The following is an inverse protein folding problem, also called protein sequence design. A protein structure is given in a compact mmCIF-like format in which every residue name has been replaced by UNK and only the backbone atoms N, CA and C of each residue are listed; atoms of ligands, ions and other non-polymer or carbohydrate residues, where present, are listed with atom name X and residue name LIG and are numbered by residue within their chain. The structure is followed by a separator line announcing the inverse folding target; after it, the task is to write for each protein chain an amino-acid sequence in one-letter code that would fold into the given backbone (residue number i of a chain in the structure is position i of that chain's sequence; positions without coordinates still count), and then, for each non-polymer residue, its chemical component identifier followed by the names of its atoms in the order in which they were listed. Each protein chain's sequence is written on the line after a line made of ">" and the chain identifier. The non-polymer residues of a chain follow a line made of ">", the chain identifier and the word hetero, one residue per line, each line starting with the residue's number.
data_IF_142712161716
#
_entry.id   IF_142712161716
#
_cell.length_a   1.000
_cell.length_b   1.000
_cell.length_c   1.000
_cell.angle_alpha   90.00
_cell.angle_beta   90.00
_cell.angle_gamma   90.00
#
_symmetry.space_group_name_H-M   'P 1'
#
loop_
_entity.id
_entity.type
_entity.pdbx_description
1 polymer ?
#
# COMPACT_ATOMS: atom_id res chain seq x y z
N UNK A 1 1.53 8.19 3.31
CA UNK A 1 -0.25 7.44 3.55
C UNK A 1 -0.63 8.56 2.49
N UNK A 2 -2.00 7.87 2.10
CA UNK A 2 -2.74 9.13 1.15
C UNK A 2 -3.69 10.49 2.23
N UNK A 3 -3.04 10.99 2.54
CA UNK A 3 -4.08 11.85 2.94
C UNK A 3 -5.57 11.95 2.62
N UNK A 4 -6.64 12.47 3.83
CA UNK A 4 -7.81 12.52 3.64
C UNK A 4 -8.11 13.82 2.38
N UNK A 5 -7.20 15.00 2.10
CA UNK A 5 -7.66 15.98 1.28
C UNK A 5 -6.90 16.02 -0.31
N UNK A 6 -6.33 14.28 -0.16
CA UNK A 6 -5.56 14.27 -1.39
C UNK A 6 -6.48 14.43 -3.05
N UNK A 7 -7.82 14.21 -2.61
CA UNK A 7 -8.68 13.55 -3.29
C UNK A 7 -9.30 14.19 -3.93
N UNK A 8 -9.03 15.64 -3.28
CA UNK A 8 -9.77 17.00 -3.38
C UNK A 8 -8.90 18.03 -3.75
N UNK A 9 -7.67 17.69 -4.37
CA UNK A 9 -7.18 18.74 -4.90
C UNK A 9 -6.96 18.52 -6.52
N UNK A 10 -7.51 20.15 -7.18
CA UNK A 10 -8.18 20.48 -8.23
C UNK A 10 -7.45 19.68 -9.44
N UNK A 11 -5.88 19.72 -9.60
CA UNK A 11 -5.14 18.86 -9.78
C UNK A 11 -5.40 17.43 -10.35
N UNK A 12 -5.76 16.85 -9.12
CA UNK A 12 -6.00 15.08 -9.06
C UNK A 12 -7.59 15.11 -9.31
N UNK A 13 -8.44 15.90 -9.20
CA UNK A 13 -9.31 15.49 -9.78
C UNK A 13 -9.68 15.92 -11.32
N UNK A 14 -8.49 17.08 -11.85
CA UNK A 14 -8.73 16.60 -13.69
C UNK A 14 -8.17 15.71 -13.56
N UNK A 15 -6.98 14.78 -13.46
CA UNK A 15 -6.66 13.76 -14.04
C UNK A 15 -7.11 12.21 -13.93
N UNK A 16 -7.92 12.53 -12.73
CA UNK A 16 -8.97 11.24 -12.11
C UNK A 16 -9.90 10.83 -13.10
N UNK A 17 -10.63 12.56 -13.34
CA UNK A 17 -11.62 12.48 -14.40
C UNK A 17 -11.46 12.19 -15.79
N UNK A 18 -9.95 12.36 -16.53
CA UNK A 18 -9.37 12.63 -17.67
C UNK A 18 -9.70 11.01 -18.32
N UNK A 19 -8.78 10.97 -19.86
CA UNK A 19 -8.73 9.95 -20.31
C UNK A 19 -7.62 8.95 -19.35
N UNK A 20 -7.51 7.66 -20.23
CA UNK A 20 -6.47 6.52 -19.76
C UNK A 20 -5.37 6.92 -19.80
N UNK A 21 -4.72 8.39 -20.13
CA UNK A 21 -3.29 8.73 -20.02
C UNK A 21 -3.41 9.71 -18.73
N UNK A 22 -4.38 10.51 -18.59
CA UNK A 22 -4.40 11.33 -17.32
C UNK A 22 -4.46 10.61 -16.13
N UNK A 23 -5.40 9.38 -16.16
CA UNK A 23 -5.42 8.33 -15.28
C UNK A 23 -4.33 7.76 -14.70
N UNK A 24 -3.71 7.24 -15.77
CA UNK A 24 -1.91 6.61 -16.11
C UNK A 24 -0.62 8.03 -14.86
N UNK A 25 -1.01 8.83 -15.58
CA UNK A 25 -0.11 10.16 -14.57
C UNK A 25 -0.46 10.07 -13.17
N UNK A 26 -2.12 9.75 -12.85
CA UNK A 26 -1.99 10.20 -11.36
C UNK A 26 -1.56 8.75 -10.95
N UNK A 27 -1.46 7.28 -11.37
CA UNK A 27 -0.58 6.68 -10.39
C UNK A 27 0.55 6.61 -10.58
N UNK A 28 1.38 7.49 -11.37
CA UNK A 28 2.92 7.92 -11.58
C UNK A 28 2.98 9.41 -10.44
N UNK A 29 2.13 9.69 -10.27
CA UNK A 29 2.44 10.46 -8.77
C UNK A 29 2.25 9.72 -7.36
N UNK A 30 1.80 8.78 -7.64
CA UNK A 30 1.06 8.01 -6.41
C UNK A 30 2.23 7.22 -6.00
N UNK A 31 3.19 6.48 -7.33
CA UNK A 31 4.56 5.98 -7.00
C UNK A 31 5.73 6.63 -6.96
N UNK A 32 5.35 7.94 -7.30
CA UNK A 32 6.34 9.13 -7.07
C UNK A 32 6.18 9.08 -5.33
N UNK A 33 5.21 9.49 -5.00
CA UNK A 33 4.85 10.10 -3.31
C UNK A 33 5.54 9.02 -2.56
N UNK A 34 5.22 8.03 -2.87
CA UNK A 34 5.66 6.76 -2.28
C UNK A 34 6.78 6.40 -2.49
N UNK A 35 7.74 6.82 -3.45
CA UNK A 35 9.56 6.53 -3.73
C UNK A 35 10.21 7.46 -2.57
N UNK A 36 9.07 8.70 -2.47
CA UNK A 36 10.24 9.66 -1.84
C UNK A 36 9.55 9.95 -0.31
N UNK A 37 8.42 9.48 -0.23
CA UNK A 37 8.31 9.10 1.53
C UNK A 37 9.40 8.08 2.22
N UNK A 38 9.82 6.83 0.76
CA UNK A 38 10.40 6.31 1.01
C UNK A 38 12.04 6.26 1.29
N UNK A 39 12.44 7.11 0.21
CA UNK A 39 14.28 7.83 0.31
C UNK A 39 14.07 9.17 0.72
N UNK A 40 12.98 10.17 1.51
CA UNK A 40 13.29 11.29 2.20
C UNK A 40 13.52 12.15 1.48
N UNK A 41 13.26 12.14 0.06
CA UNK A 41 13.40 13.69 -0.96
C UNK A 41 12.53 14.53 -0.60
N UNK A 42 11.17 14.59 0.00
CA UNK A 42 10.33 15.44 0.04
C UNK A 42 9.94 16.10 -1.78
N UNK A 43 9.50 15.13 -1.97
CA UNK A 43 8.92 15.48 -3.39
C UNK A 43 9.84 15.97 -4.52
N UNK A 44 11.14 15.71 -4.53
CA UNK A 44 12.43 15.74 -5.36
C UNK A 44 12.51 14.84 -6.34
N UNK A 45 12.06 14.70 -7.59
CA UNK A 45 12.42 13.76 -8.24
C UNK A 45 13.69 14.00 -9.36
N UNK A 46 15.00 13.22 -9.04
CA UNK A 46 16.10 13.74 -10.04
C UNK A 46 16.23 12.66 -11.13
N UNK A 47 16.40 13.89 -12.68
CA UNK A 47 15.77 13.11 -13.97
C UNK A 47 16.07 11.33 -13.65
N UNK A 48 17.19 11.21 -13.69
CA UNK A 48 18.19 10.23 -13.40
C UNK A 48 17.17 8.51 -12.82
N UNK A 49 16.56 9.25 -11.88
CA UNK A 49 15.75 8.43 -11.41
C UNK A 49 13.95 8.21 -11.55
N UNK A 50 13.61 8.65 -12.21
CA UNK A 50 12.25 8.80 -12.93
C UNK A 50 11.92 7.08 -13.15
N UNK A 51 12.76 6.61 -14.24
CA UNK A 51 12.07 5.28 -14.56
C UNK A 51 13.03 4.31 -13.68
N UNK A 52 13.40 4.43 -12.50
CA UNK A 52 13.50 3.40 -11.14
C UNK A 52 12.38 3.95 -10.20
N UNK A 53 11.83 5.01 -10.37
CA UNK A 53 10.75 5.48 -9.40
C UNK A 53 9.29 4.93 -9.39
N UNK A 54 9.02 4.78 -10.97
CA UNK A 54 7.70 4.15 -11.39
C UNK A 54 8.26 2.94 -12.51
N UNK A 55 6.74 2.26 -12.48
CA UNK A 55 6.83 1.24 -13.47
C UNK A 55 6.19 1.79 -14.92
N UNK A 56 5.76 3.23 -15.02
CA UNK A 56 4.62 3.35 -16.39
C UNK A 56 6.16 3.36 -17.49
N UNK A 57 5.35 2.87 -18.78
CA UNK A 57 5.65 2.44 -19.88
C UNK A 57 6.57 4.02 -20.86
N UNK A 58 6.28 5.10 -19.99
CA UNK A 58 6.37 6.62 -20.35
C UNK A 58 6.20 7.09 -19.56
N UNK A 59 7.43 7.22 -18.35
CA UNK A 59 7.21 8.50 -17.29
C UNK A 59 7.54 9.77 -17.64
N UNK A 60 8.29 9.96 -18.27
CA UNK A 60 8.33 11.34 -19.10
C UNK A 60 7.34 11.89 -19.29
N UNK A 61 6.84 11.16 -20.65
CA UNK A 61 5.06 11.74 -20.69
C UNK A 61 4.14 11.78 -19.50
N UNK A 62 3.96 11.21 -18.66
CA UNK A 62 3.28 11.04 -17.35
C UNK A 62 3.62 12.42 -16.71
N UNK A 63 5.17 12.64 -16.38
CA UNK A 63 5.13 14.01 -15.55
C UNK A 63 5.03 15.38 -16.68
N UNK A 64 4.84 15.37 -18.03
CA UNK A 64 4.07 16.34 -18.51
C UNK A 64 2.76 16.49 -18.45
N UNK A 65 1.74 15.69 -18.07
CA UNK A 65 0.47 15.38 -17.61
C UNK A 65 0.50 16.59 -16.09
N UNK A 66 1.51 15.81 -15.41
CA UNK A 66 1.58 16.21 -14.12
C UNK A 66 1.96 17.25 -13.99
N UNK A 67 2.62 18.09 -14.28
CA UNK A 67 3.27 19.43 -14.71
C UNK A 67 1.63 20.51 -15.58
N UNK A 68 1.13 20.10 -16.59
CA UNK A 68 0.08 20.53 -16.79
C UNK A 68 -1.24 20.96 -15.77
N UNK A 69 -1.34 19.81 -14.87
CA UNK A 69 -2.31 19.65 -13.88
C UNK A 69 -1.41 20.45 -12.61
N UNK A 70 -0.55 21.02 -12.89
CA UNK A 70 -0.19 21.64 -11.75
C UNK A 70 0.27 20.87 -10.17
N UNK A 71 0.07 19.91 -10.52
CA UNK A 71 0.57 18.92 -9.33
C UNK A 71 2.41 18.68 -9.58
N UNK A 72 3.11 18.81 -10.19
CA UNK A 72 4.67 19.11 -10.33
C UNK A 72 5.60 20.12 -11.04
N UNK A 73 6.44 20.52 -11.07
CA UNK A 73 7.07 21.65 -11.31
C UNK A 73 8.45 20.76 -11.76
N UNK A 74 8.77 21.50 -13.10
CA UNK A 74 10.07 20.87 -13.56
C UNK A 74 11.03 22.24 -12.86
N UNK A 75 12.12 21.01 -12.37
CA UNK A 75 13.24 21.71 -11.95
C UNK A 75 14.93 21.38 -12.74
N UNK A 76 15.55 22.31 -12.27
CA UNK A 76 17.37 22.29 -13.49
C UNK A 76 17.27 20.76 -13.75
N UNK A 77 17.25 20.02 -12.57
CA UNK A 77 17.76 18.39 -12.69
C UNK A 77 16.87 17.49 -12.69
N UNK A 78 15.32 18.22 -12.53
CA UNK A 78 14.26 16.53 -12.73
C UNK A 78 12.74 17.59 -12.53
N UNK A 79 12.21 17.29 -11.69
CA UNK A 79 10.61 17.50 -11.00
C UNK A 79 10.99 17.45 -9.57
N UNK A 80 10.18 18.47 -9.32
CA UNK A 80 9.23 18.58 -7.76
C UNK A 80 8.19 17.97 -8.06
N UNK A 81 7.47 17.33 -7.12
CA UNK A 81 5.98 16.89 -6.93
C UNK A 81 5.33 17.29 -5.94
N UNK A 82 3.97 18.21 -5.89
CA UNK A 82 3.55 19.15 -4.84
C UNK A 82 3.22 17.81 -3.65
N UNK A 83 4.00 18.35 -2.53
CA UNK A 83 4.55 18.16 -1.19
C UNK A 83 3.67 18.21 -0.54
N UNK A 84 3.63 19.35 -0.40
CA UNK A 84 2.71 20.75 0.87
C UNK A 84 1.70 19.81 1.70
N UNK A 85 1.03 18.66 1.64
CA UNK A 85 0.21 17.90 1.96
C UNK A 85 1.11 16.56 2.76
N UNK A 86 2.29 16.51 2.39
CA UNK A 86 3.01 15.63 2.79
C UNK A 86 3.66 15.81 4.39
N UNK A 87 3.80 14.94 4.92
CA UNK A 87 5.26 15.32 6.31
C UNK A 87 6.28 15.36 6.12
N UNK A 88 7.17 15.98 5.93
CA UNK A 88 8.71 15.91 5.48
C UNK A 88 9.43 14.58 5.88
N UNK A 89 10.55 14.98 5.22
CA UNK A 89 11.33 13.53 5.80
C UNK A 89 12.17 13.85 7.02
N UNK A 90 12.11 15.17 7.75
CA UNK A 90 12.92 15.66 8.86
C UNK A 90 11.73 14.88 10.34
N UNK A 91 10.55 15.50 10.26
CA UNK A 91 9.67 15.22 10.98
C UNK A 91 9.23 13.32 10.86
N UNK A 92 9.36 13.00 9.58
CA UNK A 92 9.25 11.28 9.73
C UNK A 92 10.88 10.69 10.42
N UNK A 93 11.55 11.33 9.88
CA UNK A 93 13.04 11.23 11.14
C UNK A 93 12.80 10.67 12.27
N UNK A 94 12.53 12.03 12.81
CA UNK A 94 12.28 12.08 13.96
C UNK A 94 11.47 11.53 14.84
N UNK A 95 10.13 11.10 14.50
CA UNK A 95 8.93 9.55 14.59
C UNK A 95 9.89 8.42 14.48
N UNK A 96 10.03 8.20 13.66
CA UNK A 96 11.18 6.64 13.52
C UNK A 96 11.97 6.85 14.95
N UNK A 97 12.99 7.77 15.18
CA UNK A 97 14.05 8.05 15.93
C UNK A 97 13.37 7.92 17.77
N UNK A 98 12.05 8.49 17.88
CA UNK A 98 11.20 8.52 18.99
C UNK A 98 10.55 6.64 19.09
N UNK A 99 10.23 6.43 18.00
CA UNK A 99 9.58 4.88 17.95
C UNK A 99 10.85 4.13 18.21
N UNK A 100 12.17 4.02 17.44
CA UNK A 100 13.39 3.15 17.68
C UNK A 100 13.72 3.15 19.14
N UNK A 101 13.89 4.19 19.87
CA UNK A 101 14.16 4.94 21.18
C UNK A 101 12.84 4.25 22.05
N UNK A 102 11.85 3.84 21.76
CA UNK A 102 10.42 3.38 22.58
C UNK A 102 10.84 2.26 22.39
N UNK A 103 11.00 1.51 21.23
CA UNK A 103 11.54 -0.18 21.33
C UNK A 103 12.62 -0.50 21.99
N UNK A 104 13.69 0.17 22.29
CA UNK A 104 14.86 0.26 22.97
C UNK A 104 14.75 -0.32 24.26
N UNK A 105 13.62 0.38 25.04
CA UNK A 105 12.75 1.22 26.04
C UNK A 105 12.12 -0.29 26.51
N UNK A 106 11.40 -0.31 25.83
CA UNK A 106 10.03 -1.95 25.85
C UNK A 106 11.13 -3.13 26.03
N UNK A 107 12.53 -2.83 25.32
CA UNK A 107 13.34 -4.29 25.58
C UNK A 107 14.39 -4.51 26.95
N UNK A 108 14.26 -3.19 27.74
CA UNK A 108 14.99 -3.21 28.76
C UNK A 108 16.43 -2.08 28.78
N UNK A 109 16.33 -1.65 27.35
CA UNK A 109 17.83 -0.75 27.25
C UNK A 109 17.16 0.77 27.62
N UNK A 110 17.85 0.94 28.81
CA UNK A 110 17.48 2.35 29.85
C UNK A 110 18.20 3.74 29.60
N UNK A 111 19.48 3.38 28.36
CA UNK A 111 20.58 4.54 28.36
C UNK A 111 19.81 5.63 28.04
N UNK A 112 19.14 5.98 27.40
CA UNK A 112 18.10 6.89 26.89
C UNK A 112 17.26 8.10 27.70
N UNK A 113 17.14 6.62 28.56
CA UNK A 113 15.15 6.98 29.31
C UNK A 113 15.14 8.21 29.58
N UNK A 114 16.22 9.00 30.61
CA UNK A 114 16.10 10.65 31.22
C UNK A 114 15.78 11.15 29.71
N UNK A 115 16.50 11.16 28.28
CA UNK A 115 16.20 12.24 27.53
C UNK A 115 14.77 11.99 26.66
N UNK A 116 14.41 11.14 26.70
CA UNK A 116 12.89 11.14 26.12
C UNK A 116 11.61 11.32 26.85
N UNK A 117 12.41 11.79 28.02
CA UNK A 117 11.00 12.06 29.47
C UNK A 117 10.01 11.02 29.79
N UNK A 118 9.90 9.76 29.47
CA UNK A 118 9.53 8.64 29.50
C UNK A 118 8.90 8.70 31.21
N UNK A 119 7.88 9.23 31.47
CA UNK A 119 7.30 8.86 32.76
C UNK A 119 6.69 7.95 32.74
N UNK A 120 7.25 6.92 34.02
CA UNK A 120 7.40 5.55 34.38
C UNK A 120 8.42 4.64 33.98
N UNK A 121 9.28 5.30 34.07
CA UNK A 121 10.82 4.77 33.92
C UNK A 121 11.62 4.30 35.22
N UNK A 122 10.96 3.85 35.85
CA UNK A 122 11.41 3.47 38.04
C UNK A 122 12.38 2.95 37.68
N UNK A 123 13.04 2.23 36.34
CA UNK A 123 14.43 1.42 36.30
C UNK A 123 15.58 2.48 36.28
N UNK A 124 15.06 3.40 36.29
CA UNK A 124 16.52 4.16 36.13
C UNK A 124 17.11 4.79 37.61
N UNK A 125 16.07 4.45 39.37
CA UNK A 125 16.78 4.37 40.11
C UNK A 125 18.21 3.60 40.33
N UNK A 126 19.05 4.49 40.39
CA UNK A 126 20.50 4.35 40.31
C UNK A 126 20.37 2.76 41.46
N UNK A 127 21.39 1.69 40.82
CA UNK A 127 22.05 1.15 41.56
C UNK A 127 23.31 0.14 40.59
N UNK A 128 24.30 0.56 40.52
CA UNK A 128 25.71 -0.33 40.39
C UNK A 128 25.49 -0.94 41.81
N UNK A 129 24.63 -2.44 41.72
CA UNK A 129 24.81 -3.21 42.59
C UNK A 129 25.25 -4.76 41.88
N UNK A 130 26.15 -4.95 41.67
CA UNK A 130 27.08 -6.10 41.28
C UNK A 130 25.88 -7.27 42.09
N UNK A 131 24.42 -8.06 41.36
CA UNK A 131 24.49 -9.10 41.63
C UNK A 131 24.12 -10.46 40.80
N UNK A 132 24.31 -10.82 40.75
CA UNK A 132 24.62 -12.56 40.26
C UNK A 132 23.15 -12.86 40.22
N UNK A 133 22.11 -12.39 38.96
CA UNK A 133 21.10 -12.67 38.93
C UNK A 133 20.89 -14.20 38.46
N UNK A 134 20.65 -14.75 39.64
CA UNK A 134 19.93 -15.91 38.89
C UNK A 134 18.14 -15.97 38.28
N UNK A 135 19.16 -16.30 36.86
CA UNK A 135 17.56 -16.03 35.97
C UNK A 135 16.34 -17.33 36.57
N UNK A 136 15.19 -16.39 36.81
CA UNK A 136 14.19 -16.82 37.41
C UNK A 136 13.32 -16.92 35.94
N UNK A 137 12.80 -17.38 35.18
CA UNK A 137 11.70 -17.35 34.20
C UNK A 137 10.66 -17.13 34.04
N UNK A 138 10.36 -16.25 34.08
CA UNK A 138 8.80 -15.53 34.01
C UNK A 138 8.55 -15.94 33.30
N UNK A 139 7.60 -16.63 32.85
CA UNK A 139 6.45 -17.67 31.64
C UNK A 139 5.89 -16.82 31.03
N UNK A 140 6.60 -15.74 29.89
CA UNK A 140 6.17 -15.23 28.87
C UNK A 140 4.69 -15.73 28.38
N UNK A 141 3.46 -15.66 29.29
CA UNK A 141 2.22 -15.99 29.03
C UNK A 141 1.17 -14.98 28.22
N UNK A 142 0.74 -15.24 27.45
CA UNK A 142 -0.18 -13.99 26.57
C UNK A 142 0.13 -13.41 25.41
N UNK A 143 1.33 -14.14 24.16
CA UNK A 143 1.00 -13.95 23.32
C UNK A 143 0.75 -15.17 22.16
N UNK A 144 0.75 -16.00 22.60
CA UNK A 144 0.50 -17.25 21.44
C UNK A 144 -1.27 -17.05 21.07
N UNK A 145 -2.04 -16.99 21.91
CA UNK A 145 -3.46 -17.23 21.46
C UNK A 145 -3.63 -16.31 20.20
N UNK A 146 -2.85 -14.83 20.36
CA UNK A 146 -3.57 -14.17 19.41
C UNK A 146 -3.14 -14.63 17.85
N UNK A 147 -1.92 -15.04 18.15
CA UNK A 147 -1.36 -15.50 16.30
C UNK A 147 -1.61 -16.95 15.78
N UNK A 148 -2.37 -17.44 16.88
CA UNK A 148 -2.75 -19.41 16.57
C UNK A 148 -4.35 -18.59 15.98
N UNK A 149 -5.39 -17.65 16.56
CA UNK A 149 -6.39 -17.16 15.94
C UNK A 149 -6.07 -16.41 14.82
N UNK A 150 -5.23 -15.94 14.49
CA UNK A 150 -5.34 -15.02 13.27
C UNK A 150 -4.31 -15.98 12.08
N UNK A 151 -3.73 -17.20 12.19
CA UNK A 151 -3.51 -18.11 11.50
C UNK A 151 -5.07 -19.03 11.39
N UNK A 152 -5.57 -19.18 12.04
CA UNK A 152 -6.78 -20.05 11.50
C UNK A 152 -7.71 -19.09 10.95
N UNK A 153 -7.89 -17.72 11.40
CA UNK A 153 -9.06 -16.58 10.41
C UNK A 153 -8.17 -17.03 9.06
N UNK A 154 -6.86 -16.22 8.75
CA UNK A 154 -6.69 -16.22 7.17
C UNK A 154 -7.10 -17.96 6.45
N UNK A 155 -6.74 -19.39 7.40
CA UNK A 155 -6.95 -20.57 6.81
C UNK A 155 -8.81 -20.45 6.56
N UNK A 156 -9.28 -19.90 7.17
CA UNK A 156 -10.78 -19.89 6.63
C UNK A 156 -11.21 -18.94 5.50
N UNK A 157 -10.35 -17.89 5.34
CA UNK A 157 -10.30 -16.97 4.00
C UNK A 157 -9.94 -17.95 2.59
N UNK A 158 -8.83 -18.41 3.22
CA UNK A 158 -8.17 -18.65 2.33
C UNK A 158 -8.82 -20.63 1.63
N UNK A 159 -9.77 -20.65 2.69
CA UNK A 159 -10.76 -22.01 2.42
C UNK A 159 -12.28 -21.26 1.47
N UNK A 160 -12.41 -20.20 1.76
CA UNK A 160 -13.51 -19.36 1.44
C UNK A 160 -13.06 -19.24 -0.55
N UNK A 161 -12.17 -18.65 -0.39
CA UNK A 161 -11.33 -18.22 -1.48
C UNK A 161 -11.48 -19.36 -2.70
N UNK A 162 -10.74 -20.09 -2.29
CA UNK A 162 -10.60 -21.92 -3.18
C UNK A 162 -12.40 -22.21 -3.49
N UNK A 163 -13.19 -22.30 -2.29
CA UNK A 163 -14.79 -22.32 -2.57
C UNK A 163 -15.23 -21.82 -3.53
N UNK A 164 -14.83 -20.26 -3.98
CA UNK A 164 -15.37 -19.61 -4.49
C UNK A 164 -14.88 -19.69 -5.96
N UNK A 165 -13.57 -19.87 -6.68
CA UNK A 165 -13.08 -20.17 -7.36
C UNK A 165 -13.73 -21.51 -8.03
N UNK A 166 -13.75 -22.17 -7.31
CA UNK A 166 -14.07 -23.70 -8.15
C UNK A 166 -15.61 -23.87 -8.15
N UNK A 167 -16.40 -22.76 -7.54
CA UNK A 167 -17.69 -22.50 -7.86
C UNK A 167 -17.80 -21.69 -9.21
N UNK A 168 -17.03 -20.45 -9.89
CA UNK A 168 -16.89 -20.02 -11.12
C UNK A 168 -15.92 -20.67 -12.11
N UNK A 169 -15.33 -21.60 -11.69
CA UNK A 169 -15.21 -22.63 -12.87
C UNK A 169 -16.36 -23.84 -12.79
N UNK A 170 -16.92 -24.35 -12.00
CA UNK A 170 -18.10 -24.95 -12.51
C UNK A 170 -19.09 -24.20 -13.51
N UNK A 171 -19.73 -22.89 -13.00
CA UNK A 171 -20.03 -22.20 -13.64
C UNK A 171 -20.17 -21.87 -15.18
N UNK A 172 -18.86 -21.20 -15.14
CA UNK A 172 -17.95 -21.40 -16.54
C UNK A 172 -18.57 -22.68 -17.46
N UNK A 173 -18.08 -23.78 -16.87
CA UNK A 173 -18.12 -25.30 -17.69
C UNK A 173 -19.53 -25.42 -18.25
N UNK A 174 -20.27 -25.02 -17.27
CA UNK A 174 -22.32 -25.54 -17.47
C UNK A 174 -22.41 -24.12 -18.39
N UNK A 175 -21.78 -22.61 -18.86
CA UNK A 175 -22.19 -21.66 -19.12
C UNK A 175 -21.19 -22.49 -21.20
N UNK A 176 -20.39 -23.02 -21.02
CA UNK A 176 -19.61 -23.91 -22.37
C UNK A 176 -20.74 -25.01 -22.81
N UNK A 177 -21.17 -25.34 -21.89
CA UNK A 177 -21.91 -26.84 -22.00
C UNK A 177 -23.61 -26.15 -22.65
N UNK A 178 -24.05 -25.39 -22.35
CA UNK A 178 -24.94 -24.82 -22.79
C UNK A 178 -24.93 -23.77 -24.26
N UNK A 179 -23.72 -23.31 -24.17
CA UNK A 179 -23.63 -22.28 -25.45
C UNK A 179 -23.57 -23.64 -26.59
N UNK A 180 -23.00 -25.04 -26.28
CA UNK A 180 -22.70 -25.97 -27.25
C UNK A 180 -23.82 -26.65 -27.22
N UNK A 181 -24.94 -26.86 -26.76
CA UNK A 181 -26.40 -27.43 -26.58
C UNK A 181 -27.50 -26.42 -27.34
N UNK A 182 -26.76 -26.06 -26.96
CA UNK A 182 -27.98 -24.76 -28.12
C UNK A 182 -27.07 -24.14 -29.28
N UNK A 183 -26.04 -24.24 -29.65
CA UNK A 183 -25.64 -25.07 -30.96
C UNK A 183 -26.05 -26.00 -32.22
N UNK A 184 -26.50 -26.90 -31.27
CA UNK A 184 -27.29 -27.94 -31.64
C UNK A 184 -28.88 -28.18 -31.48
N UNK A 185 -29.25 -26.88 -31.59
CA UNK A 185 -31.37 -26.87 -31.76
C UNK A 185 -31.32 -26.73 -33.47
N UNK A 186 -31.77 -28.36 -33.87
CA UNK A 186 -32.16 -28.32 -35.14
C UNK A 186 -32.83 -27.32 -35.99
N UNK A 187 -32.24 -26.49 -36.58
CA UNK A 187 -32.67 -25.25 -37.45
C UNK A 187 -34.14 -25.94 -38.18
N UNK A 188 -35.20 -25.40 -37.52
CA UNK A 188 -36.68 -26.14 -38.26
C UNK A 188 -36.50 -25.25 -39.52
N UNK A 189 -36.53 -26.23 -40.81
CA UNK A 189 -36.45 -26.07 -42.11
C UNK A 189 -38.03 -25.37 -42.39
N UNK A 190 -38.60 -23.70 -42.70
CA UNK A 190 -39.15 -23.13 -42.86
C UNK A 190 -40.09 -24.14 -44.20
N UNK A 191 -41.31 -24.41 -43.06
CA UNK A 191 -42.37 -25.03 -45.04
C UNK A 191 -42.65 -24.28 -45.30
N UNK A 192 -42.27 -24.23 -46.75
CA UNK A 192 -42.85 -23.71 -47.96
C UNK A 192 -44.76 -23.76 -47.88
N UNK A 193 -45.45 -22.53 -47.11
CA UNK A 193 -46.60 -22.78 -47.27
C UNK A 193 -46.49 -21.98 -48.93
N UNK A 194 -47.52 -23.21 -49.86
CA UNK A 194 -47.81 -22.93 -51.10
C UNK A 194 -48.91 -22.11 -51.24
N UNK A 195 -48.88 -20.93 -51.91
CA UNK A 195 -50.40 -19.99 -52.43
C UNK A 195 -51.06 -21.06 -53.83
N UNK A 196 -51.91 -21.18 -53.77
CA UNK A 196 -53.15 -21.28 -54.50
C UNK A 196 -53.60 -19.92 -55.21
#
# INVERSE_FOLDING_TARGET
>A
MIEAGFWDEPGVIELGYGDSESRSALLVLLELRSWSMTTGTDGVIPRRILRRATAHHDPERAMEHLVEAGLAEVTGDGWEIDWSTQIPAEEVSSIRGKWAARKRHYRGNHTDCATWGIKGCDKVSHETSTKTSTVESHPIREGKETEEKRREEKRREAKLNLLLLLLVLVLRTHLVWALALGALAPTRCPRRLGSR
#
